data_IF_476478177352
#
_entry.id   IF_476478177352
#
_cell.length_a   1.000
_cell.length_b   1.000
_cell.length_c   1.000
_cell.angle_alpha   90.00
_cell.angle_beta   90.00
_cell.angle_gamma   90.00
#
_symmetry.space_group_name_H-M   'P 1'
#
loop_
_entity.id
_entity.type
_entity.pdbx_description
1 polymer ?
#
# COMPACT_ATOMS: atom_id res chain seq x y z
N UNK A 1 -5.67 -0.26 18.58
CA UNK A 1 -6.49 -0.58 17.33
C UNK A 1 -6.56 0.37 16.18
N UNK A 2 -6.72 0.41 15.22
CA UNK A 2 -6.79 0.56 14.02
C UNK A 2 -8.31 0.49 12.87
N UNK A 3 -9.60 0.87 12.81
CA UNK A 3 -10.26 0.30 12.02
C UNK A 3 -11.54 1.44 10.98
N UNK A 4 -11.64 0.95 9.80
CA UNK A 4 -12.66 1.66 9.18
C UNK A 4 -13.85 2.70 9.65
N UNK A 5 -14.34 2.34 10.93
CA UNK A 5 -15.44 2.59 11.95
C UNK A 5 -14.81 4.14 12.70
N UNK A 6 -13.70 4.27 12.87
CA UNK A 6 -13.13 5.61 13.48
C UNK A 6 -12.75 6.63 12.26
N UNK A 7 -12.85 7.81 13.27
CA UNK A 7 -13.67 9.03 12.65
C UNK A 7 -12.94 9.34 11.56
N UNK A 8 -10.96 9.15 11.72
CA UNK A 8 -10.11 8.77 10.54
C UNK A 8 -10.39 8.78 9.15
N UNK A 9 -11.27 7.61 9.32
CA UNK A 9 -11.52 6.94 8.07
C UNK A 9 -12.63 7.95 7.31
N UNK A 10 -13.08 8.37 7.42
CA UNK A 10 -14.39 9.33 7.08
C UNK A 10 -14.53 10.84 7.82
N UNK A 11 -14.23 11.24 6.98
CA UNK A 11 -14.17 12.44 6.86
C UNK A 11 -14.66 13.61 5.97
N UNK A 12 -15.66 14.66 6.68
CA UNK A 12 -16.41 15.86 5.59
C UNK A 12 -15.35 16.75 5.83
N UNK A 13 -15.55 17.19 4.05
CA UNK A 13 -15.24 18.41 3.81
C UNK A 13 -15.28 19.47 5.10
N UNK A 14 -13.90 20.90 5.16
CA UNK A 14 -13.90 21.19 6.17
C UNK A 14 -13.92 22.66 4.80
N UNK A 15 -15.35 23.44 5.78
CA UNK A 15 -15.19 24.95 4.86
C UNK A 15 -14.35 26.19 5.15
N UNK A 16 -14.03 27.03 4.39
CA UNK A 16 -13.06 28.03 4.28
C UNK A 16 -13.71 29.05 3.58
N UNK A 17 -13.54 30.21 4.08
CA UNK A 17 -13.60 31.34 3.10
C UNK A 17 -13.29 31.31 1.54
N UNK A 18 -14.19 31.20 1.03
CA UNK A 18 -14.41 30.90 -0.86
C UNK A 18 -13.59 29.85 -0.90
N UNK A 19 -14.12 28.96 -0.54
CA UNK A 19 -13.39 27.30 -0.53
C UNK A 19 -13.83 26.20 0.30
N UNK A 20 -13.22 24.89 0.17
CA UNK A 20 -13.43 23.78 0.83
C UNK A 20 -11.73 23.25 0.75
N UNK A 21 -11.54 22.78 2.08
CA UNK A 21 -10.37 21.43 1.84
C UNK A 21 -10.98 20.45 2.19
N UNK A 22 -10.66 19.11 1.62
CA UNK A 22 -10.82 17.65 1.75
C UNK A 22 -9.73 17.04 1.86
N UNK A 23 -10.11 16.18 3.06
CA UNK A 23 -9.33 14.96 3.76
C UNK A 23 -9.96 13.83 3.14
N UNK A 24 -8.99 12.86 2.89
CA UNK A 24 -8.55 11.37 3.15
C UNK A 24 -7.13 10.84 3.67
N UNK A 25 -7.31 9.76 4.81
CA UNK A 25 -6.39 8.98 5.41
C UNK A 25 -6.77 7.81 4.88
N UNK A 26 -5.53 7.26 4.29
CA UNK A 26 -5.46 5.93 4.47
C UNK A 26 -4.26 4.91 5.33
N UNK A 27 -4.86 4.23 6.20
CA UNK A 27 -4.34 3.40 6.77
C UNK A 27 -2.86 2.56 6.03
N UNK A 28 -1.72 2.49 5.69
CA UNK A 28 -0.75 2.33 4.81
C UNK A 28 -0.72 0.62 5.43
N UNK A 29 -0.51 -0.06 6.75
CA UNK A 29 -0.70 -0.91 7.20
C UNK A 29 -1.58 -2.13 6.50
N UNK A 30 -3.12 -1.30 5.66
CA UNK A 30 -3.81 -2.07 5.09
C UNK A 30 -2.79 -2.60 3.51
N UNK A 31 -1.29 -2.42 3.03
CA UNK A 31 -0.92 -2.84 2.03
C UNK A 31 0.22 -3.57 2.69
N UNK A 32 0.42 -4.28 1.46
CA UNK A 32 1.90 -4.86 1.62
C UNK A 32 3.15 -4.05 1.42
N UNK A 33 4.04 -4.34 2.50
CA UNK A 33 5.34 -3.25 2.27
C UNK A 33 6.44 -3.77 1.77
N UNK A 34 6.17 -3.48 0.50
CA UNK A 34 7.14 -4.30 -0.57
C UNK A 34 9.15 -3.75 -0.06
N UNK A 35 9.33 -3.08 0.91
CA UNK A 35 10.70 -3.07 1.51
C UNK A 35 11.11 -4.35 2.47
N UNK A 36 9.16 -4.71 2.56
CA UNK A 36 9.47 -6.20 4.16
C UNK A 36 10.52 -7.93 3.44
N UNK A 37 10.96 -7.47 2.14
CA UNK A 37 11.28 -8.25 1.56
C UNK A 37 12.68 -8.59 1.61
N UNK A 38 13.10 -7.50 2.53
CA UNK A 38 14.93 -7.78 2.62
C UNK A 38 15.31 -7.65 4.34
N UNK A 39 13.41 -6.85 4.59
CA UNK A 39 13.64 -7.46 6.81
C UNK A 39 13.85 -9.11 7.01
N UNK A 40 13.70 -9.21 8.29
CA UNK A 40 14.07 -9.98 8.83
C UNK A 40 13.67 -11.58 8.42
N UNK A 41 12.28 -10.99 8.67
CA UNK A 41 11.22 -12.33 7.57
C UNK A 41 11.58 -12.56 5.77
N UNK A 42 12.32 -11.97 5.02
CA UNK A 42 12.69 -11.61 3.85
C UNK A 42 11.80 -12.52 2.93
N UNK A 43 12.36 -13.54 3.36
CA UNK A 43 12.63 -14.77 2.38
C UNK A 43 11.07 -15.35 2.83
N UNK A 44 10.41 -15.03 3.22
CA UNK A 44 8.90 -15.65 3.52
C UNK A 44 8.04 -14.44 3.23
N UNK A 45 7.86 -13.12 3.20
CA UNK A 45 7.35 -12.07 2.49
C UNK A 45 7.86 -12.15 1.38
N UNK A 46 8.98 -12.18 0.50
CA UNK A 46 9.24 -12.32 -0.81
C UNK A 46 8.16 -13.90 -1.45
N UNK A 47 7.67 -14.72 -0.86
CA UNK A 47 6.78 -16.22 -1.03
C UNK A 47 5.21 -14.87 -0.74
N UNK A 48 5.11 -14.09 0.18
CA UNK A 48 3.82 -13.67 0.08
C UNK A 48 3.56 -12.85 -1.50
N UNK A 49 4.75 -12.12 -1.61
CA UNK A 49 4.80 -11.01 -2.80
C UNK A 49 4.93 -11.64 -3.68
N UNK A 50 4.83 -12.68 -4.28
CA UNK A 50 4.88 -14.17 -5.33
C UNK A 50 3.25 -13.92 -5.30
N UNK A 51 2.88 -14.67 -4.31
CA UNK A 51 1.30 -14.89 -4.29
C UNK A 51 0.64 -13.70 -4.67
N UNK A 52 0.72 -12.33 -4.15
CA UNK A 52 0.17 -10.85 -4.24
C UNK A 52 0.17 -10.73 -6.30
N UNK A 53 1.19 -11.25 -6.14
CA UNK A 53 1.16 -10.77 -8.06
C UNK A 53 0.13 -11.50 -8.53
N UNK A 54 0.19 -13.21 -8.24
CA UNK A 54 0.09 -14.23 -8.82
C UNK A 54 -1.62 -13.60 -8.56
N UNK A 55 -2.53 -13.53 -7.51
CA UNK A 55 -3.70 -12.82 -7.12
C UNK A 55 -3.89 -11.88 -8.01
N UNK A 56 -3.20 -10.84 -8.68
CA UNK A 56 -2.85 -9.65 -8.43
C UNK A 56 -3.59 -9.65 -10.58
N UNK A 57 -3.34 -10.94 -11.06
CA UNK A 57 -2.91 -11.46 -12.33
C UNK A 57 -1.79 -10.82 -12.50
N UNK A 58 -1.03 -10.79 -12.32
CA UNK A 58 0.89 -10.54 -12.69
C UNK A 58 1.50 -11.56 -12.46
N UNK A 59 2.59 -11.04 -13.44
CA UNK A 59 3.47 -12.99 -13.22
C UNK A 59 4.25 -12.51 -12.03
N UNK A 60 4.31 -13.69 -11.03
CA UNK A 60 4.54 -13.87 -9.98
C UNK A 60 6.40 -13.69 -10.14
N UNK A 61 6.85 -13.77 -10.89
CA UNK A 61 8.48 -13.86 -11.47
C UNK A 61 8.95 -12.51 -11.10
N UNK A 62 8.11 -11.08 -10.87
CA UNK A 62 8.38 -9.60 -10.38
C UNK A 62 8.50 -9.60 -9.02
N UNK A 63 7.93 -10.39 -8.63
CA UNK A 63 8.72 -10.52 -7.03
C UNK A 63 10.41 -10.62 -6.80
N UNK A 64 10.45 -11.93 -7.85
CA UNK A 64 11.86 -11.74 -7.97
C UNK A 64 13.13 -11.05 -8.38
N UNK A 65 12.46 -9.87 -9.28
CA UNK A 65 13.37 -8.87 -9.45
C UNK A 65 12.86 -7.68 -8.86
N UNK A 66 11.73 -7.69 -7.60
CA UNK A 66 11.99 -6.83 -7.01
C UNK A 66 12.53 -7.04 -5.71
N UNK A 67 13.02 -7.90 -5.61
CA UNK A 67 14.29 -8.41 -4.27
C UNK A 67 15.28 -7.72 -4.67
N UNK A 68 15.93 -8.15 -5.93
CA UNK A 68 17.27 -7.66 -6.55
C UNK A 68 17.38 -6.20 -6.44
N UNK A 69 15.76 -5.38 -6.57
CA UNK A 69 15.70 -4.40 -6.84
C UNK A 69 16.25 -3.70 -5.52
N UNK A 70 15.78 -4.15 -4.24
CA UNK A 70 15.77 -3.71 -3.01
C UNK A 70 17.26 -3.95 -1.77
N UNK A 71 17.44 -5.10 -2.41
CA UNK A 71 18.45 -5.69 -1.12
C UNK A 71 20.26 -5.37 -1.56
N UNK A 72 20.69 -5.39 -0.59
CA UNK A 72 21.91 -4.56 -0.79
C UNK A 72 23.09 -5.31 -1.58
N UNK A 73 23.26 -6.57 -1.87
CA UNK A 73 24.20 -7.53 -2.75
C UNK A 73 23.97 -7.16 -4.15
N UNK A 74 24.35 -8.26 -4.89
CA UNK A 74 23.93 -8.45 -6.32
C UNK A 74 23.57 -9.73 -6.98
N UNK A 75 23.63 -10.67 -6.52
CA UNK A 75 23.10 -12.46 -6.55
C UNK A 75 21.84 -12.41 -6.74
N UNK A 76 21.73 -12.24 -8.19
CA UNK A 76 20.34 -12.42 -9.03
C UNK A 76 19.36 -13.48 -8.51
N UNK A 77 18.21 -13.21 -8.39
CA UNK A 77 16.85 -14.09 -7.64
C UNK A 77 16.59 -15.13 -9.44
N UNK A 78 16.14 -16.02 -9.11
CA UNK A 78 15.72 -17.09 -10.30
C UNK A 78 15.67 -16.29 -11.67
N UNK A 79 14.73 -15.40 -11.25
CA UNK A 79 14.18 -14.56 -12.21
C UNK A 79 14.05 -12.89 -12.14
N UNK A 80 15.06 -12.85 -11.52
CA UNK A 80 15.50 -11.15 -11.07
C UNK A 80 16.27 -10.20 -11.67
N UNK A 81 16.75 -9.34 -11.65
CA UNK A 81 17.47 -8.67 -12.35
C UNK A 81 18.30 -7.73 -11.50
N UNK A 82 19.55 -7.56 -12.14
CA UNK A 82 20.36 -6.14 -11.49
C UNK A 82 21.42 -5.73 -12.51
N UNK A 83 22.36 -5.07 -12.23
CA UNK A 83 22.85 -3.81 -13.12
C UNK A 83 23.25 -4.33 -14.56
N UNK A 84 23.67 -5.63 -14.70
CA UNK A 84 23.98 -5.91 -16.16
C UNK A 84 22.71 -6.23 -16.84
N UNK A 85 21.44 -6.09 -16.28
CA UNK A 85 20.38 -6.20 -16.64
C UNK A 85 19.30 -4.93 -17.15
N UNK A 86 19.77 -3.96 -16.04
CA UNK A 86 19.45 -2.56 -16.12
C UNK A 86 19.84 -1.73 -16.78
N UNK A 87 21.60 -1.41 -16.98
CA UNK A 87 21.95 -1.08 -18.01
C UNK A 87 21.86 -1.51 -19.65
N UNK A 88 20.96 -2.70 -20.10
CA UNK A 88 20.54 -2.53 -21.51
C UNK A 88 18.78 -1.83 -21.54
N UNK A 89 18.56 -1.12 -20.49
CA UNK A 89 17.61 -1.01 -20.58
C UNK A 89 17.09 0.79 -21.01
N UNK A 90 16.51 1.42 -21.97
CA UNK A 90 16.38 2.68 -22.54
C UNK A 90 15.27 3.68 -21.45
N UNK A 91 15.88 5.05 -21.26
CA UNK A 91 17.80 4.95 -20.77
C UNK A 91 18.32 3.73 -19.73
N UNK A 92 19.27 4.00 -19.75
CA UNK A 92 20.22 2.81 -18.90
C UNK A 92 20.08 3.60 -17.61
N UNK A 93 19.52 2.75 -16.33
CA UNK A 93 20.34 2.79 -15.10
C UNK A 93 20.61 1.21 -14.05
N UNK A 94 21.01 1.88 -13.00
CA UNK A 94 21.38 0.62 -12.05
C UNK A 94 20.14 0.48 -11.31
N UNK A 95 20.31 -1.04 -10.85
CA UNK A 95 19.12 -1.48 -9.93
C UNK A 95 19.77 -0.76 -8.43
N UNK A 96 18.46 -0.16 -7.74
CA UNK A 96 18.80 0.92 -6.51
C UNK A 96 19.62 0.22 -5.45
N UNK A 97 19.97 -0.75 -5.25
CA UNK A 97 20.25 -1.89 -4.27
C UNK A 97 20.38 -1.34 -2.43
N UNK A 98 19.16 -0.61 -2.53
CA UNK A 98 18.59 -0.42 -1.24
C UNK A 98 17.07 -0.48 -0.99
N UNK A 99 16.42 -0.14 0.20
CA UNK A 99 15.23 0.27 0.28
C UNK A 99 14.48 0.82 -0.50
N UNK A 100 12.96 1.31 -0.90
CA UNK A 100 12.60 1.70 -2.24
C UNK A 100 12.49 2.75 -1.50
N UNK A 101 12.39 4.04 -1.42
CA UNK A 101 11.67 5.73 -1.15
C UNK A 101 10.08 5.41 -2.08
N UNK A 102 9.75 5.19 -2.86
CA UNK A 102 8.37 5.80 -3.21
C UNK A 102 7.85 4.20 -4.23
N UNK A 103 6.42 4.03 -4.23
CA UNK A 103 6.27 2.70 -4.60
C UNK A 103 6.65 2.85 -6.26
N UNK A 104 6.49 3.91 -7.12
CA UNK A 104 6.73 4.16 -8.28
C UNK A 104 8.18 3.22 -9.01
N UNK A 105 9.03 3.23 -7.89
CA UNK A 105 10.24 2.19 -8.46
C UNK A 105 10.06 0.96 -9.08
N UNK A 106 9.02 0.38 -8.48
CA UNK A 106 7.80 -0.78 -9.00
C UNK A 106 8.05 -1.28 -10.31
N UNK A 107 8.07 0.24 -10.97
CA UNK A 107 7.62 0.55 -12.64
C UNK A 107 9.57 0.39 -12.88
N UNK A 108 10.40 0.33 -12.49
CA UNK A 108 11.88 0.24 -12.53
C UNK A 108 12.32 -1.44 -12.34
N UNK A 109 11.54 -2.00 -11.40
CA UNK A 109 11.87 -2.94 -11.27
C UNK A 109 11.22 -4.46 -11.91
N UNK A 110 9.61 -4.45 -11.88
CA UNK A 110 8.68 -5.25 -12.16
C UNK A 110 8.68 -5.00 -13.87
N UNK A 111 7.84 -6.80 -14.27
CA UNK A 111 7.73 -6.71 -15.56
C UNK A 111 6.51 -6.05 -15.97
N UNK A 112 6.10 -5.24 -16.24
CA UNK A 112 4.90 -4.41 -16.58
C UNK A 112 4.64 -4.33 -17.70
N UNK A 113 3.89 -5.53 -18.75
CA UNK A 113 3.27 -4.89 -20.17
C UNK A 113 2.30 -3.84 -20.16
N UNK A 114 1.82 -3.36 -18.88
CA UNK A 114 0.92 -2.29 -19.27
C UNK A 114 0.75 -1.36 -18.16
N UNK A 115 -0.16 -0.11 -18.15
CA UNK A 115 -0.05 0.57 -17.33
C UNK A 115 -1.17 -0.01 -16.26
N UNK A 116 -2.34 -0.50 -16.88
CA UNK A 116 -3.39 -1.53 -16.18
C UNK A 116 -2.77 -1.99 -15.17
N UNK A 117 -1.94 -3.16 -15.60
CA UNK A 117 -1.21 -4.38 -14.66
C UNK A 117 -0.57 -3.44 -13.34
N UNK A 118 0.31 -2.31 -13.18
CA UNK A 118 0.54 -1.69 -12.33
C UNK A 118 -0.57 -0.80 -11.36
N UNK A 119 -2.03 -0.44 -12.57
CA UNK A 119 -2.60 0.16 -11.35
C UNK A 119 -3.69 -0.77 -10.73
N UNK A 120 -3.45 -2.54 -11.01
CA UNK A 120 -3.85 -3.63 -10.31
C UNK A 120 -3.48 -3.53 -8.84
N UNK A 121 -1.90 -3.36 -9.01
CA UNK A 121 -1.01 -3.84 -8.25
C UNK A 121 -1.22 -2.36 -7.01
N UNK A 122 -0.87 -1.52 -7.57
CA UNK A 122 -0.66 -0.38 -6.97
C UNK A 122 -1.69 0.02 -5.29
N UNK A 123 -2.51 -0.68 -5.56
CA UNK A 123 -3.95 -0.12 -4.30
C UNK A 123 -3.66 -1.05 -2.85
N UNK A 124 -2.60 -2.37 -3.54
CA UNK A 124 -2.39 -3.80 -2.34
C UNK A 124 -0.91 -3.42 -2.23
N UNK A 125 -0.04 -2.65 -2.71
CA UNK A 125 1.63 -2.61 -1.97
C UNK A 125 1.59 -0.84 -1.50
N UNK A 126 2.68 -0.74 -0.52
CA UNK A 126 3.61 0.67 -0.47
C UNK A 126 4.39 0.00 -0.36
N UNK A 127 5.70 1.54 -0.15
CA UNK A 127 6.81 1.54 0.98
C UNK A 127 6.74 2.08 1.55
N UNK A 128 7.42 1.52 3.13
CA UNK A 128 7.57 2.10 4.60
C UNK A 128 9.27 2.40 4.80
N UNK A 129 9.45 3.05 5.12
CA UNK A 129 11.10 3.30 6.42
C UNK A 129 11.18 2.08 7.06
N UNK A 130 10.80 0.63 6.96
CA UNK A 130 11.14 -0.42 7.48
C UNK A 130 11.00 -1.45 6.49
N UNK A 131 11.89 -2.67 7.04
CA UNK A 131 12.08 -4.19 6.72
C UNK A 131 10.65 -5.02 7.63
N UNK A 132 9.96 -4.33 8.52
CA UNK A 132 8.98 -5.57 8.99
C UNK A 132 7.85 -5.57 7.97
N UNK A 133 7.04 -5.99 8.11
CA UNK A 133 5.74 -6.56 7.18
C UNK A 133 4.64 -6.72 8.80
N UNK A 134 3.62 -5.80 8.94
CA UNK A 134 2.95 -5.51 9.83
C UNK A 134 1.09 -4.84 9.09
N UNK A 135 0.68 -5.81 8.99
CA UNK A 135 -0.99 -5.79 8.09
C UNK A 135 -1.95 -5.65 9.00
N UNK A 136 -2.61 -4.72 9.13
CA UNK A 136 -3.62 -4.24 10.13
C UNK A 136 -4.96 -5.31 9.46
N UNK A 137 -5.46 -6.23 9.82
CA UNK A 137 -6.65 -6.90 9.79
C UNK A 137 -7.69 -6.39 9.83
N UNK A 138 -7.92 -4.78 10.03
CA UNK A 138 -9.24 -4.44 10.09
C UNK A 138 -9.04 -3.51 9.21
N UNK A 139 -8.44 -3.46 8.17
CA UNK A 139 -8.40 -2.16 6.79
C UNK A 139 -8.26 -2.53 5.51
N UNK A 140 -6.92 -4.12 6.07
CA UNK A 140 -6.17 -4.91 4.55
C UNK A 140 -7.26 -5.23 3.65
N UNK A 141 -6.64 -5.25 2.52
CA UNK A 141 -7.09 -5.64 1.20
C UNK A 141 -7.48 -7.35 1.03
N UNK A 142 -8.55 -7.25 0.36
CA UNK A 142 -8.49 -8.64 -0.04
C UNK A 142 -7.34 -9.18 -0.63
N UNK A 143 -6.64 -8.68 -1.58
CA UNK A 143 -5.22 -9.71 -2.17
C UNK A 143 -4.32 -9.24 -1.36
N UNK A 144 -4.26 -8.52 -0.17
CA UNK A 144 -3.29 -8.92 0.48
C UNK A 144 -3.43 -9.89 1.48
N UNK A 145 -4.62 -9.71 1.83
CA UNK A 145 -5.24 -10.92 2.59
C UNK A 145 -4.87 -12.11 2.10
N UNK A 146 -5.62 -12.45 0.99
CA UNK A 146 -5.41 -13.99 0.17
C UNK A 146 -3.95 -14.43 0.01
N UNK A 147 -2.98 -13.27 -0.05
CA UNK A 147 -1.53 -13.79 -0.40
C UNK A 147 -0.97 -14.04 1.23
N UNK A 148 -1.66 -13.40 2.44
CA UNK A 148 -0.78 -14.11 3.25
C UNK A 148 -0.68 -15.38 3.85
N UNK A 149 -1.62 -16.43 3.21
CA UNK A 149 -1.23 -17.93 3.71
C UNK A 149 -1.52 -18.58 1.88
N UNK A 150 -0.71 -19.69 1.91
CA UNK A 150 -1.15 -21.04 0.60
C UNK A 150 -2.31 -21.47 0.39
N UNK A 151 -2.90 -21.05 -0.84
CA UNK A 151 -4.28 -21.76 -1.16
C UNK A 151 -5.75 -20.98 -0.27
N UNK A 152 -5.37 -19.25 0.03
CA UNK A 152 -6.09 -18.51 0.53
C UNK A 152 -7.18 -18.49 -0.73
N UNK A 153 -8.55 -18.68 -0.32
CA UNK A 153 -9.11 -18.13 -1.60
C UNK A 153 -9.53 -16.65 -1.54
N UNK A 154 -9.35 -16.09 -2.72
CA UNK A 154 -9.65 -14.99 -2.92
C UNK A 154 -10.76 -14.25 -2.73
N UNK A 155 -11.85 -15.45 -3.40
CA UNK A 155 -13.34 -14.66 -2.87
C UNK A 155 -13.53 -14.99 -1.36
N UNK A 156 -12.84 -15.90 -0.15
CA UNK A 156 -12.85 -15.86 0.80
C UNK A 156 -12.32 -14.33 1.76
N UNK A 157 -11.32 -13.96 0.68
CA UNK A 157 -10.28 -12.85 1.27
C UNK A 157 -11.41 -11.56 0.69
N UNK A 158 -12.20 -11.14 -0.20
CA UNK A 158 -13.31 -10.79 -0.53
C UNK A 158 -14.10 -10.36 0.43
N UNK A 159 -15.04 -11.70 0.56
CA UNK A 159 -15.84 -11.64 1.76
C UNK A 159 -15.44 -11.05 2.88
N UNK A 160 -14.40 -11.11 3.39
CA UNK A 160 -13.72 -10.77 5.00
C UNK A 160 -13.27 -9.09 4.67
N UNK A 161 -12.96 -9.01 3.25
CA UNK A 161 -12.42 -7.00 3.48
C UNK A 161 -13.87 -6.48 3.39
N UNK A 162 -15.01 -6.84 2.15
CA UNK A 162 -16.19 -7.01 2.30
C UNK A 162 -17.14 -6.26 3.76
N UNK A 163 -16.86 -7.10 4.78
CA UNK A 163 -17.46 -7.10 5.69
C UNK A 163 -16.77 -5.72 6.66
N UNK A 164 -17.59 -5.76 7.48
CA UNK A 164 -17.18 -4.26 8.67
C UNK A 164 -16.13 -4.87 10.17
N UNK A 165 -15.36 -4.55 10.09
CA UNK A 165 -14.32 -5.20 10.64
C UNK A 165 -13.80 -4.46 11.54
N UNK A 166 -13.46 -5.25 12.86
CA UNK A 166 -13.11 -4.13 14.24
C UNK A 166 -13.07 -5.45 15.49
N UNK A 167 -11.93 -5.99 14.61
CA UNK A 167 -10.60 -6.81 16.03
C UNK A 167 -10.13 -6.04 16.55
N UNK A 168 -10.48 -6.42 17.87
CA UNK A 168 -9.73 -6.13 19.05
C UNK A 168 -7.91 -6.63 19.23
N UNK A 169 -8.01 -7.98 19.07
CA UNK A 169 -7.00 -8.62 18.78
C UNK A 169 -6.72 -9.64 17.38
N UNK A 170 -5.59 -10.13 17.43
CA UNK A 170 -5.13 -11.03 16.18
C UNK A 170 -5.72 -12.39 16.20
N UNK A 171 -5.88 -12.44 17.62
CA UNK A 171 -6.46 -14.14 18.05
C UNK A 171 -7.78 -14.47 17.52
N UNK A 172 -8.69 -13.07 17.83
CA UNK A 172 -10.32 -13.34 17.09
C UNK A 172 -10.57 -13.20 15.82
N UNK A 173 -9.33 -12.78 15.03
CA UNK A 173 -9.60 -13.21 13.38
C UNK A 173 -8.89 -14.67 13.75
N UNK A 174 -7.91 -14.97 14.09
CA UNK A 174 -7.65 -16.39 14.13
C UNK A 174 -8.41 -17.24 14.08
N UNK A 175 -9.09 -17.03 15.32
CA UNK A 175 -10.43 -17.69 15.68
C UNK A 175 -11.76 -17.94 14.84
N UNK A 176 -11.63 -16.97 14.49
CA UNK A 176 -13.09 -17.03 12.93
C UNK A 176 -12.10 -17.86 11.52
N UNK A 177 -11.20 -17.17 10.70
CA UNK A 177 -10.28 -17.95 9.83
C UNK A 177 -8.97 -18.51 10.02
N UNK A 178 -8.86 -19.47 10.36
CA UNK A 178 -8.15 -20.55 11.53
C UNK A 178 -6.53 -20.58 10.53
N UNK A 179 -6.98 -20.41 8.78
CA UNK A 179 -5.59 -20.79 8.10
C UNK A 179 -4.87 -19.54 8.33
N UNK A 180 -5.30 -18.22 8.54
CA UNK A 180 -4.49 -16.87 8.67
C UNK A 180 -3.75 -16.90 10.24
N UNK A 181 -3.63 -18.03 11.02
CA UNK A 181 -2.91 -18.35 12.19
C UNK A 181 -1.05 -18.71 11.39
N UNK A 182 -0.98 -19.23 10.01
CA UNK A 182 0.39 -19.43 9.93
C UNK A 182 1.13 -18.24 9.79
N UNK A 183 0.43 -16.81 9.53
CA UNK A 183 0.56 -15.31 9.55
C UNK A 183 0.90 -14.51 10.78
N UNK A 184 0.32 -15.05 11.68
CA UNK A 184 -0.16 -14.15 12.88
C UNK A 184 1.15 -13.26 13.32
N UNK A 185 2.72 -13.58 13.59
CA UNK A 185 3.21 -12.55 13.40
C UNK A 185 3.57 -11.67 12.70
N UNK A 186 2.83 -11.28 11.70
CA UNK A 186 2.63 -10.22 10.66
C UNK A 186 1.25 -9.69 10.57
N UNK A 187 0.37 -10.17 11.07
CA UNK A 187 -0.93 -9.59 11.73
C UNK A 187 -0.98 -8.58 13.06
N UNK A 188 -1.83 -7.74 12.69
CA UNK A 188 -1.92 -6.83 13.39
C UNK A 188 -3.43 -6.27 13.42
N UNK A 189 -3.54 -5.56 15.10
CA UNK A 189 -4.69 -4.78 14.66
C UNK A 189 -5.39 -3.36 14.50
N UNK A 190 -3.92 -2.79 14.69
CA UNK A 190 -3.72 -1.39 14.46
C UNK A 190 -2.16 -0.83 13.81
N UNK A 191 -1.90 0.53 13.25
CA UNK A 191 -1.01 0.96 12.62
C UNK A 191 -0.43 1.69 12.46
N UNK A 192 0.74 1.60 12.71
CA UNK A 192 1.74 2.78 12.75
C UNK A 192 2.09 4.01 11.34
N UNK A 193 1.83 3.63 10.15
CA UNK A 193 1.55 4.60 8.90
C UNK A 193 0.57 4.85 8.49
N UNK A 194 0.38 5.87 8.21
CA UNK A 194 -0.76 6.10 7.54
C UNK A 194 -0.09 7.33 6.58
N UNK A 195 -1.23 7.64 5.20
CA UNK A 195 -1.13 8.56 4.10
C UNK A 195 -1.97 9.47 4.43
N UNK A 196 -1.74 10.50 4.29
CA UNK A 196 -3.04 11.92 4.36
C UNK A 196 -3.10 12.38 2.88
N UNK A 197 -3.83 12.31 2.66
CA UNK A 197 -3.78 13.25 1.01
C UNK A 197 -5.46 14.33 1.37
N UNK A 198 -4.64 15.26 0.95
CA UNK A 198 -5.31 16.75 1.00
C UNK A 198 -6.20 17.56 -0.13
N UNK A 199 -7.21 17.67 -0.62
CA UNK A 199 -7.26 18.49 -1.74
C UNK A 199 -7.93 20.19 -1.22
N UNK A 200 -7.28 21.66 -1.81
CA UNK A 200 -7.99 22.49 -1.19
C UNK A 200 -8.30 23.27 -2.39
N UNK A 201 -9.49 23.77 -2.72
CA UNK A 201 -10.20 24.48 -3.81
C UNK A 201 -10.21 26.13 -3.09
N UNK A 202 -10.13 26.69 -3.47
CA UNK A 202 -9.85 28.63 -3.58
C UNK A 202 -10.12 29.43 -3.82
N UNK A 203 -11.58 29.97 -4.14
CA UNK A 203 -11.28 30.60 -5.46
C UNK A 203 -11.03 29.91 -6.79
N UNK A 204 -10.58 29.79 -7.44
CA UNK A 204 -10.07 29.66 -8.78
C UNK A 204 -8.65 28.40 -8.67
N UNK A 205 -7.66 28.54 -7.36
CA UNK A 205 -7.10 27.88 -7.08
C UNK A 205 -7.20 26.51 -6.77
N UNK A 206 -6.82 25.11 -6.63
CA UNK A 206 -6.40 23.94 -6.57
C UNK A 206 -5.23 24.00 -6.58
N UNK A 207 -4.83 23.10 -5.10
CA UNK A 207 -3.91 22.39 -4.38
C UNK A 207 -4.01 21.07 -3.75
N UNK A 208 -3.10 19.76 -4.58
CA UNK A 208 -3.39 18.63 -3.78
C UNK A 208 -2.00 18.29 -3.16
N UNK A 209 -1.90 17.57 -2.27
CA UNK A 209 -0.69 17.52 -1.36
C UNK A 209 -1.37 16.34 -0.91
N UNK A 210 -0.13 14.91 -1.07
CA UNK A 210 0.07 13.77 -0.53
C UNK A 210 1.08 13.80 0.34
N UNK A 211 0.96 13.43 1.74
CA UNK A 211 1.76 13.39 3.30
C UNK A 211 1.97 11.63 3.93
N UNK A 212 2.67 11.31 3.80
CA UNK A 212 3.05 9.94 4.61
C UNK A 212 3.72 9.94 6.01
N UNK A 213 2.86 9.59 7.14
CA UNK A 213 2.76 10.25 8.45
C UNK A 213 3.19 8.89 9.05
N UNK A 214 4.42 9.06 10.02
CA UNK A 214 4.62 7.55 10.91
C UNK A 214 3.73 8.47 12.27
N UNK A 215 3.10 7.47 13.12
CA UNK A 215 2.59 7.28 14.46
C UNK A 215 3.61 6.69 15.46
N UNK A 216 4.35 7.11 16.06
CA UNK A 216 5.09 6.20 17.34
C UNK A 216 4.00 5.98 18.20
N UNK A 217 4.24 4.52 17.86
CA UNK A 217 3.00 3.29 18.99
C UNK A 217 3.13 3.21 20.13
N UNK A 218 4.04 4.33 20.54
CA UNK A 218 4.34 4.39 22.36
C UNK A 218 3.98 5.42 22.53
N UNK A 219 3.58 6.57 22.41
CA UNK A 219 3.46 7.78 22.75
C UNK A 219 2.25 8.68 21.66
N UNK A 220 2.22 7.97 20.56
CA UNK A 220 0.87 8.50 19.28
C UNK A 220 1.98 9.78 18.75
N UNK A 221 3.19 10.34 18.92
CA UNK A 221 3.79 11.32 17.90
C UNK A 221 3.39 10.93 16.67
N UNK A 222 3.44 11.96 15.56
CA UNK A 222 2.94 11.88 14.56
C UNK A 222 4.25 12.80 13.66
N UNK A 223 4.96 12.43 12.78
CA UNK A 223 5.93 13.02 12.34
C UNK A 223 5.63 12.34 10.93
N UNK A 224 5.87 13.47 9.92
CA UNK A 224 5.90 13.25 8.47
C UNK A 224 7.24 13.32 8.13
N UNK A 225 6.88 11.81 6.93
CA UNK A 225 8.16 11.32 6.52
C UNK A 225 8.13 12.12 5.48
N UNK A 226 7.19 12.13 4.19
CA UNK A 226 7.19 12.40 2.75
C UNK A 226 6.46 13.64 2.80
N UNK A 227 6.10 14.44 1.45
CA UNK A 227 5.44 15.21 0.79
C UNK A 227 5.07 15.33 -0.68
N UNK A 228 4.29 15.25 -1.31
CA UNK A 228 4.34 15.33 -3.01
C UNK A 228 2.69 15.95 -3.23
N UNK A 229 3.52 16.72 -3.91
CA UNK A 229 2.09 18.15 -5.34
C UNK A 229 1.55 17.35 -6.09
N UNK A 230 1.99 16.32 -6.55
CA UNK A 230 2.25 15.51 -8.37
C UNK A 230 1.50 14.43 -8.37
N UNK A 231 0.66 13.93 -6.95
CA UNK A 231 -0.29 12.90 -7.10
C UNK A 231 -2.00 13.02 -7.01
N UNK A 232 -2.21 13.18 -8.24
CA UNK A 232 -3.46 13.09 -8.48
C UNK A 232 -4.88 12.39 -8.01
N UNK A 233 -5.52 12.44 -7.14
CA UNK A 233 -6.13 13.03 -5.97
C UNK A 233 -7.17 11.77 -6.53
N UNK A 234 -7.51 10.29 -6.26
CA UNK A 234 -8.84 9.76 -6.77
C UNK A 234 -9.84 10.07 -5.08
N UNK A 235 -9.96 10.53 -5.26
CA UNK A 235 -11.16 11.40 -4.38
C UNK A 235 -12.63 10.90 -5.39
N UNK A 236 -13.74 9.89 -4.68
CA UNK A 236 -15.08 10.38 -5.27
C UNK A 236 -15.19 12.04 -5.36
N UNK A 237 -15.62 12.09 -6.65
CA UNK A 237 -15.76 13.23 -7.54
C UNK A 237 -17.63 12.85 -6.59
N UNK A 238 -17.66 14.40 -5.77
CA UNK A 238 -19.21 14.91 -5.69
C UNK A 238 -19.61 15.33 -6.95
N UNK A 239 -20.32 14.23 -8.22
CA UNK A 239 -21.01 15.27 -9.09
C UNK A 239 -21.96 15.79 -8.83
N UNK A 240 -22.52 16.40 -7.83
CA UNK A 240 -23.90 17.03 -7.68
C UNK A 240 -23.39 18.76 -7.64
N UNK A 241 -22.85 18.82 -8.14
CA UNK A 241 -22.15 20.46 -8.28
C UNK A 241 -22.12 21.29 -9.61
N UNK A 242 -22.24 20.12 -10.66
CA UNK A 242 -22.53 21.10 -12.13
C UNK A 242 -23.83 20.64 -12.40
N UNK A 243 -25.22 20.72 -11.54
CA UNK A 243 -26.61 20.49 -12.33
C UNK A 243 -27.11 21.95 -11.31
N UNK A 244 -26.48 23.34 -11.24
CA UNK A 244 -27.38 24.57 -10.52
C UNK A 244 -27.06 25.58 -11.66
N UNK A 245 -26.11 24.99 -13.17
CA UNK A 245 -26.19 26.89 -13.88
C UNK A 245 -26.78 26.71 -15.27
N UNK A 246 -27.73 25.69 -15.55
CA UNK A 246 -28.70 25.76 -16.45
C UNK A 246 -29.92 26.05 -16.09
N UNK A 247 -30.43 26.92 -15.43
CA UNK A 247 -32.13 26.97 -15.68
C UNK A 247 -32.22 28.79 -15.70
#
# INVERSE_FOLDING_TARGET
KDTLLEHWSTMAPFEVDDGSIELRIVDLSSRFNLNSVVGRNGAQNAERLKRLFEYSELDPSSADAWVDWVDADGEVQPYGAEDSDHLLRDPPYRTANQSAADISEIRLAAMFESSEEYARLAPHVTVLPSGDLAINVNTVTDMVLASMVPNFPVADAQLFADQVRDFDKVEDVIATYAPLGASAGVLKVGSSFFRVQVRAVVGDTRCELTSVLHRNPEDGELTVLSRSFGERLDLPVDDDATETMES
#
